data_IF_804209277170
#
_entry.id   IF_804209277170
#
_cell.length_a   1.000
_cell.length_b   1.000
_cell.length_c   1.000
_cell.angle_alpha   90.00
_cell.angle_beta   90.00
_cell.angle_gamma   90.00
#
_symmetry.space_group_name_H-M   'P 1'
#
loop_
_entity.id
_entity.type
_entity.pdbx_description
1 polymer ?
#
# COMPACT_ATOMS: atom_id res chain seq x y z
N UNK A 1 31.00 4.49 6.94
CA UNK A 1 29.48 4.14 6.46
C UNK A 1 29.23 2.95 5.44
N UNK A 2 28.85 1.36 5.70
CA UNK A 2 28.55 0.88 5.10
C UNK A 2 27.48 1.19 4.10
N UNK A 3 27.17 0.22 3.08
CA UNK A 3 25.68 0.83 2.18
C UNK A 3 24.46 0.83 3.21
N UNK A 4 24.30 -0.49 3.29
CA UNK A 4 22.90 -0.43 4.60
C UNK A 4 23.23 1.13 5.60
N UNK A 5 24.39 1.19 6.52
CA UNK A 5 24.39 2.46 7.17
C UNK A 5 23.53 3.63 6.47
N UNK A 6 24.07 3.98 5.37
CA UNK A 6 24.28 5.02 4.94
C UNK A 6 22.67 5.13 3.95
N UNK A 7 21.57 4.52 3.45
CA UNK A 7 20.34 3.74 3.40
C UNK A 7 20.00 4.05 4.85
N UNK A 8 20.02 3.68 5.79
CA UNK A 8 19.40 3.56 7.01
C UNK A 8 19.34 5.09 7.49
N UNK A 9 20.17 5.81 7.27
CA UNK A 9 20.56 7.16 7.50
C UNK A 9 19.32 7.92 6.67
N UNK A 10 19.12 7.67 5.57
CA UNK A 10 18.54 8.65 4.72
C UNK A 10 16.86 8.38 4.61
N UNK A 11 16.82 6.83 4.75
CA UNK A 11 15.47 6.61 5.06
C UNK A 11 14.92 6.85 6.60
N UNK A 12 15.74 6.58 7.61
CA UNK A 12 14.98 6.73 9.15
C UNK A 12 14.14 8.40 8.96
N UNK A 13 15.09 9.25 8.36
CA UNK A 13 14.53 10.50 8.01
C UNK A 13 13.22 11.35 8.00
N UNK A 14 12.19 10.24 7.16
CA UNK A 14 11.49 10.14 6.61
C UNK A 14 10.68 8.94 5.81
N UNK A 15 10.56 8.01 6.60
CA UNK A 15 10.05 6.59 6.30
C UNK A 15 8.63 6.72 6.70
N UNK A 16 7.71 6.70 5.61
CA UNK A 16 6.47 7.24 5.84
C UNK A 16 5.69 5.97 6.46
N UNK A 17 6.30 4.70 6.48
CA UNK A 17 5.36 3.56 7.40
C UNK A 17 5.82 3.66 8.80
N UNK A 18 4.91 3.03 9.61
CA UNK A 18 5.24 3.31 10.80
C UNK A 18 6.51 2.76 11.56
N UNK A 19 7.12 3.07 13.10
CA UNK A 19 7.95 3.18 13.87
C UNK A 19 8.01 1.23 14.19
N UNK A 20 7.15 1.04 13.69
CA UNK A 20 6.63 -0.45 14.25
C UNK A 20 7.43 -1.62 13.48
N UNK A 21 7.51 -1.12 12.01
CA UNK A 21 8.23 -1.81 11.26
C UNK A 21 9.78 -1.92 11.58
N UNK A 22 10.08 -2.95 12.13
CA UNK A 22 11.23 -3.23 12.72
C UNK A 22 11.72 -4.14 11.72
N UNK A 23 10.94 -4.66 11.06
CA UNK A 23 11.14 -5.99 10.12
C UNK A 23 11.70 -6.21 8.97
N UNK A 24 11.27 -4.99 8.03
CA UNK A 24 11.48 -4.87 6.79
C UNK A 24 10.75 -2.93 6.33
N UNK A 25 11.27 -2.79 5.00
CA UNK A 25 11.12 -1.06 5.03
C UNK A 25 10.62 -1.34 2.95
N UNK A 26 10.11 -0.47 2.55
CA UNK A 26 10.07 -0.36 1.09
C UNK A 26 10.33 1.85 1.59
N UNK A 27 11.13 2.32 0.30
CA UNK A 27 11.38 3.67 0.73
C UNK A 27 10.80 4.85 -0.44
N UNK A 28 10.01 4.79 -0.36
CA UNK A 28 9.10 6.07 -1.39
C UNK A 28 10.27 7.09 -2.32
N UNK A 29 11.45 7.08 -2.19
CA UNK A 29 12.18 8.38 -2.32
C UNK A 29 13.27 7.32 -3.17
N UNK A 30 13.72 6.14 -2.95
CA UNK A 30 14.35 5.73 -3.52
C UNK A 30 13.81 4.01 -4.43
N UNK A 31 12.52 3.74 -4.09
CA UNK A 31 12.14 2.53 -4.75
C UNK A 31 12.74 0.91 -3.94
N UNK A 32 13.91 1.43 -2.96
CA UNK A 32 14.47 0.07 -2.77
C UNK A 32 13.57 -0.26 -1.66
N UNK A 33 14.06 -1.81 -1.62
CA UNK A 33 13.16 -2.63 -0.46
C UNK A 33 14.03 -2.95 0.51
N UNK A 34 14.28 -3.12 1.64
CA UNK A 34 15.21 -3.80 3.15
C UNK A 34 14.31 -4.73 3.21
N UNK A 35 14.75 -5.55 4.15
CA UNK A 35 14.13 -6.73 4.86
C UNK A 35 15.34 -6.53 5.84
N UNK A 36 15.18 -5.74 7.14
CA UNK A 36 16.09 -5.18 8.00
C UNK A 36 16.53 -6.84 9.70
N UNK A 37 15.22 -7.45 8.97
CA UNK A 37 15.56 -8.47 10.23
C UNK A 37 16.30 -10.27 9.34
N UNK A 38 16.63 -9.56 8.06
CA UNK A 38 16.77 -11.04 7.40
C UNK A 38 18.07 -10.72 7.28
N UNK A 39 19.10 -11.94 7.53
CA UNK A 39 20.12 -11.62 6.97
C UNK A 39 21.09 -12.64 6.15
N UNK A 40 21.85 -12.92 5.63
CA UNK A 40 22.29 -14.13 4.23
C UNK A 40 22.23 -15.47 4.76
N UNK A 41 22.40 -15.78 5.68
CA UNK A 41 22.47 -17.18 6.31
C UNK A 41 21.21 -17.24 6.97
N UNK A 42 19.77 -16.80 6.51
CA UNK A 42 18.62 -16.91 6.40
C UNK A 42 18.02 -17.61 5.23
N UNK A 43 18.94 -16.89 4.21
CA UNK A 43 18.41 -17.51 2.46
C UNK A 43 19.43 -18.76 2.44
N UNK A 44 20.63 -18.89 3.21
CA UNK A 44 21.24 -20.60 3.15
C UNK A 44 20.50 -21.57 3.78
N UNK A 45 20.29 -20.86 4.87
CA UNK A 45 19.28 -22.35 5.63
C UNK A 45 17.86 -22.84 4.95
N UNK A 46 17.24 -21.33 4.91
CA UNK A 46 15.90 -21.72 3.35
C UNK A 46 16.42 -22.34 2.93
N UNK A 47 17.45 -22.31 1.59
CA UNK A 47 17.57 -23.01 0.17
C UNK A 47 18.31 -24.61 0.92
N UNK A 48 18.89 -24.64 2.03
CA UNK A 48 19.31 -26.25 2.40
C UNK A 48 18.02 -26.51 3.47
N UNK A 49 16.82 -26.30 3.79
CA UNK A 49 16.13 -26.68 4.24
C UNK A 49 14.67 -27.09 3.51
N UNK A 50 14.77 -26.21 1.66
CA UNK A 50 13.69 -26.36 0.70
C UNK A 50 14.68 -27.93 0.38
N UNK A 51 15.50 -28.13 -0.41
CA UNK A 51 16.27 -29.18 -0.81
C UNK A 51 16.49 -30.22 0.11
N UNK A 52 16.11 -30.11 1.20
CA UNK A 52 16.05 -31.30 1.93
C UNK A 52 15.02 -32.05 1.88
N UNK A 53 13.72 -31.02 2.11
CA UNK A 53 12.32 -31.57 2.33
C UNK A 53 11.75 -31.98 1.03
N UNK A 54 12.38 -31.14 0.00
CA UNK A 54 11.79 -32.25 -1.21
C UNK A 54 12.11 -33.09 -1.84
N UNK A 55 13.55 -33.43 -1.55
CA UNK A 55 14.02 -35.26 -1.27
C UNK A 55 13.29 -36.04 -0.62
N UNK A 56 12.64 -35.44 0.42
CA UNK A 56 12.31 -36.12 1.74
C UNK A 56 10.51 -36.27 1.76
N UNK A 57 9.99 -35.25 1.32
CA UNK A 57 8.59 -34.96 1.32
C UNK A 57 8.14 -34.80 -0.13
N UNK A 58 8.79 -34.92 -1.72
CA UNK A 58 8.56 -34.73 -2.97
C UNK A 58 7.85 -32.77 -3.05
N UNK A 59 7.78 -32.54 -4.02
CA UNK A 59 7.77 -30.92 -4.69
C UNK A 59 7.08 -30.23 -3.80
N UNK A 60 5.78 -30.60 -3.57
CA UNK A 60 4.75 -30.08 -2.94
C UNK A 60 4.39 -29.59 -1.68
N UNK A 61 5.06 -30.87 -0.62
CA UNK A 61 4.71 -30.95 0.65
C UNK A 61 5.99 -30.15 1.34
N UNK A 62 6.20 -29.17 2.21
CA UNK A 62 7.10 -28.91 3.20
C UNK A 62 7.34 -29.25 4.15
N UNK A 63 8.79 -30.10 4.65
CA UNK A 63 8.47 -30.58 5.75
C UNK A 63 8.71 -29.08 6.94
N UNK A 64 8.35 -28.83 8.38
CA UNK A 64 8.03 -27.98 9.41
C UNK A 64 9.31 -26.71 9.07
N UNK A 65 10.52 -27.79 9.28
CA UNK A 65 11.55 -26.89 9.31
C UNK A 65 12.20 -26.33 7.95
N UNK A 66 11.71 -25.96 6.97
CA UNK A 66 11.15 -26.15 5.62
C UNK A 66 10.58 -24.50 5.72
N UNK A 67 9.36 -24.88 6.06
CA UNK A 67 8.12 -23.96 6.55
C UNK A 67 8.54 -22.58 7.12
N UNK A 68 9.54 -23.06 9.06
CA UNK A 68 9.68 -22.11 9.38
C UNK A 68 10.82 -21.23 8.68
N UNK A 69 11.96 -21.74 7.78
CA UNK A 69 12.89 -20.77 7.04
C UNK A 69 12.00 -19.99 6.06
N UNK A 70 10.93 -20.84 5.73
CA UNK A 70 10.47 -19.92 4.41
C UNK A 70 9.37 -18.14 5.43
N UNK A 71 8.77 -18.88 6.42
CA UNK A 71 7.81 -18.09 7.28
C UNK A 71 8.56 -16.94 7.62
N UNK A 72 10.00 -16.72 7.46
CA UNK A 72 10.59 -15.71 8.16
C UNK A 72 10.86 -14.77 7.30
N UNK A 73 10.90 -15.39 5.67
CA UNK A 73 11.53 -14.34 4.63
C UNK A 73 10.14 -13.96 3.86
N UNK A 74 9.44 -14.76 3.03
CA UNK A 74 8.49 -14.96 2.08
C UNK A 74 7.46 -14.18 2.69
N UNK A 75 6.76 -14.03 3.40
CA UNK A 75 5.50 -13.54 3.81
C UNK A 75 5.99 -11.95 4.19
N UNK A 76 6.90 -11.24 4.91
CA UNK A 76 8.31 -9.79 4.52
C UNK A 76 8.27 -9.40 3.59
N UNK A 77 8.65 -10.33 2.96
CA UNK A 77 9.08 -9.94 1.28
C UNK A 77 8.00 -9.76 0.74
N UNK A 78 7.14 -10.00 0.55
CA UNK A 78 5.69 -10.51 -0.88
C UNK A 78 5.27 -8.87 0.16
N UNK A 79 5.37 -8.52 1.51
CA UNK A 79 4.79 -7.52 1.92
C UNK A 79 5.44 -6.31 1.15
N UNK A 80 6.75 -6.04 1.37
CA UNK A 80 7.34 -4.94 0.98
C UNK A 80 7.18 -4.95 -0.26
N UNK A 81 7.77 -5.93 -1.45
CA UNK A 81 7.09 -6.04 -3.00
C UNK A 81 5.72 -5.52 -2.94
N UNK A 82 4.75 -5.76 -2.40
CA UNK A 82 3.67 -5.08 -2.65
C UNK A 82 3.70 -3.70 -2.76
N UNK A 83 4.24 -3.05 -1.50
CA UNK A 83 4.93 -1.51 -1.64
C UNK A 83 4.75 -1.41 -2.80
N UNK A 84 6.28 -1.92 -3.29
CA UNK A 84 7.21 -1.47 -4.98
C UNK A 84 5.95 -1.60 -5.90
N UNK A 85 5.48 -2.75 -5.94
CA UNK A 85 4.22 -2.69 -7.01
C UNK A 85 3.24 -1.83 -6.71
N UNK A 86 2.81 -1.65 -5.82
CA UNK A 86 1.49 -0.54 -5.72
C UNK A 86 1.69 0.85 -6.23
N UNK A 87 3.69 1.38 -5.60
CA UNK A 87 4.16 2.31 -6.24
C UNK A 87 4.61 2.98 -7.32
N UNK A 88 4.75 1.87 -8.07
CA UNK A 88 5.31 1.71 -9.25
C UNK A 88 4.93 1.38 -10.53
N UNK A 89 3.90 0.67 -10.16
CA UNK A 89 3.05 -0.88 -11.21
C UNK A 89 1.28 -0.32 -11.44
N UNK A 90 0.74 0.91 -10.84
CA UNK A 90 -0.25 1.13 -11.12
C UNK A 90 -0.14 2.50 -11.31
N UNK A 91 -1.54 3.35 -12.00
CA UNK A 91 -1.97 4.48 -12.10
C UNK A 91 -0.82 5.75 -11.59
N UNK A 92 -1.13 5.38 -9.84
CA UNK A 92 -0.83 6.01 -8.70
C UNK A 92 0.62 6.36 -8.55
N UNK A 93 1.26 5.05 -8.78
CA UNK A 93 2.70 4.49 -8.49
C UNK A 93 3.76 5.38 -10.05
N UNK A 94 3.08 5.03 -10.99
CA UNK A 94 3.95 5.60 -11.82
C UNK A 94 3.61 7.18 -12.29
N UNK A 95 2.51 7.68 -11.68
CA UNK A 95 2.35 8.89 -11.46
C UNK A 95 3.60 9.41 -10.14
N UNK A 96 3.65 8.84 -8.93
CA UNK A 96 4.31 8.79 -8.29
C UNK A 96 5.75 9.02 -8.66
N UNK A 97 6.70 8.43 -9.64
CA UNK A 97 7.55 7.99 -10.46
C UNK A 97 8.15 9.01 -11.67
N UNK A 98 6.66 9.69 -11.88
CA UNK A 98 7.12 11.03 -12.47
C UNK A 98 7.03 12.13 -12.08
N UNK A 99 6.54 12.15 -10.75
CA UNK A 99 7.01 13.18 -9.64
C UNK A 99 7.79 13.40 -9.06
N UNK A 100 8.66 11.93 -8.71
CA UNK A 100 10.22 12.17 -8.37
C UNK A 100 10.96 12.60 -9.57
N UNK A 101 10.58 12.30 -10.69
CA UNK A 101 11.17 12.35 -12.04
C UNK A 101 11.53 13.95 -12.26
N UNK A 102 10.59 14.18 -12.16
CA UNK A 102 10.44 16.05 -12.74
C UNK A 102 10.77 16.97 -11.49
N UNK A 103 11.40 16.03 -10.30
CA UNK A 103 11.50 16.66 -8.83
C UNK A 103 12.94 16.61 -8.47
N UNK A 104 13.60 15.04 -9.29
CA UNK A 104 15.10 15.58 -9.20
C UNK A 104 15.63 15.87 -10.44
N UNK A 105 15.00 15.89 -11.42
CA UNK A 105 15.87 16.60 -12.56
C UNK A 105 15.69 18.48 -12.67
N UNK A 106 14.83 18.82 -11.81
CA UNK A 106 15.15 20.41 -11.22
C UNK A 106 16.42 20.48 -10.39
N UNK A 107 16.96 19.66 -10.70
CA UNK A 107 18.42 20.29 -9.52
C UNK A 107 19.15 20.32 -10.59
N UNK A 108 19.60 21.86 -10.69
CA UNK A 108 20.24 22.59 -11.54
C UNK A 108 21.55 22.41 -11.18
N UNK A 109 22.23 21.70 -9.93
CA UNK A 109 23.70 21.49 -9.88
C UNK A 109 24.12 20.15 -10.98
N UNK A 110 22.76 19.10 -10.67
CA UNK A 110 23.46 18.09 -11.48
C UNK A 110 22.57 17.35 -12.64
N UNK A 111 21.00 18.09 -13.10
CA UNK A 111 20.41 17.77 -14.40
C UNK A 111 20.25 19.18 -15.09
N UNK A 112 20.79 20.57 -14.50
CA UNK A 112 20.89 21.79 -15.30
C UNK A 112 19.41 22.05 -15.30
N UNK A 113 18.54 22.06 -14.28
CA UNK A 113 17.22 22.23 -14.23
C UNK A 113 17.32 24.15 -13.52
N UNK A 114 16.01 24.59 -13.73
CA UNK A 114 16.07 26.13 -13.92
C UNK A 114 15.08 26.43 -12.41
N UNK A 115 15.54 27.27 -11.90
CA UNK A 115 14.39 28.07 -10.43
C UNK A 115 12.91 27.86 -11.01
N UNK A 116 12.49 28.41 -12.40
CA UNK A 116 11.20 28.17 -12.43
C UNK A 116 10.48 26.47 -12.60
N UNK A 117 11.46 25.71 -12.19
CA UNK A 117 10.68 23.99 -11.80
C UNK A 117 10.93 23.91 -10.60
N UNK A 118 12.18 24.44 -9.80
CA UNK A 118 11.98 23.83 -8.47
C UNK A 118 11.07 23.74 -7.60
N UNK A 119 9.89 24.25 -8.17
CA UNK A 119 8.34 23.55 -7.46
C UNK A 119 7.82 22.68 -7.52
N UNK A 120 8.40 21.53 -8.56
CA UNK A 120 8.30 19.91 -8.72
C UNK A 120 8.92 19.64 -7.61
N UNK A 121 10.00 19.71 -7.04
CA UNK A 121 10.38 19.41 -5.94
C UNK A 121 9.50 19.62 -4.40
N UNK A 122 8.97 20.87 -4.52
CA UNK A 122 8.40 20.90 -3.04
C UNK A 122 6.90 20.12 -2.96
N UNK A 123 6.49 19.71 -4.84
CA UNK A 123 4.71 19.44 -5.11
C UNK A 123 5.43 17.94 -4.57
N UNK A 124 6.41 17.31 -4.75
CA UNK A 124 6.61 15.92 -4.95
C UNK A 124 7.13 15.17 -3.12
N UNK A 125 8.03 17.16 -2.75
CA UNK A 125 7.87 16.56 -1.06
C UNK A 125 6.71 16.67 -0.25
N UNK A 126 5.51 17.64 -0.62
CA UNK A 126 4.13 17.06 -0.07
C UNK A 126 3.70 16.35 -0.14
N UNK A 127 3.03 15.56 -1.29
CA UNK A 127 2.92 14.10 -1.86
C UNK A 127 3.46 13.07 -0.47
N UNK A 128 4.85 12.97 -0.78
CA UNK A 128 5.39 11.92 0.12
C UNK A 128 4.72 12.21 1.43
N UNK A 129 4.98 13.62 1.68
CA UNK A 129 4.26 13.51 3.45
C UNK A 129 2.79 13.40 3.89
N UNK A 130 1.97 13.74 2.26
CA UNK A 130 0.51 13.11 2.30
C UNK A 130 -0.01 11.40 2.29
N UNK A 131 0.94 10.58 2.18
CA UNK A 131 1.09 9.48 2.33
C UNK A 131 0.42 8.87 3.69
N UNK A 132 1.50 9.43 4.92
CA UNK A 132 1.31 8.86 6.15
C UNK A 132 0.71 10.40 6.63
N UNK A 133 -0.33 10.39 7.56
CA UNK A 133 -0.72 11.69 7.89
C UNK A 133 -0.01 11.77 9.17
N UNK A 134 0.11 13.15 10.01
CA UNK A 134 0.74 13.06 11.20
C UNK A 134 -0.06 12.68 12.35
N UNK A 135 0.88 11.83 13.15
CA UNK A 135 0.54 11.46 14.34
C UNK A 135 -0.42 12.11 14.93
N UNK A 136 -1.10 12.88 15.17
CA UNK A 136 -2.02 14.15 15.58
C UNK A 136 -3.39 13.90 14.78
N UNK A 137 -3.32 13.22 13.83
CA UNK A 137 -4.80 12.82 13.32
C UNK A 137 -4.98 11.51 14.09
N UNK A 138 -4.13 10.24 14.73
CA UNK A 138 -4.44 9.71 15.08
C UNK A 138 -4.54 9.60 16.57
N UNK A 139 -5.83 9.02 17.15
CA UNK A 139 -5.26 8.76 18.58
C UNK A 139 -6.04 7.06 19.08
N UNK A 140 -5.38 6.93 20.52
CA UNK A 140 -5.05 6.35 20.87
C UNK A 140 -5.54 6.31 22.26
N UNK A 141 -6.41 5.60 22.80
CA UNK A 141 -7.05 6.07 23.84
C UNK A 141 -6.33 4.89 25.28
N UNK A 142 -5.75 5.80 26.41
CA UNK A 142 -4.95 5.30 27.39
C UNK A 142 -5.33 3.86 27.99
N UNK A 143 -5.18 3.02 28.98
CA UNK A 143 -5.73 2.27 29.60
C UNK A 143 -6.91 1.73 29.08
N UNK A 144 -7.02 1.58 27.85
CA UNK A 144 -8.94 0.64 27.66
C UNK A 144 -7.80 -1.17 27.19
N UNK A 145 -8.49 -1.61 28.02
CA UNK A 145 -8.36 -3.11 27.30
C UNK A 145 -9.36 -3.03 26.24
N UNK A 146 -8.57 -3.24 25.29
CA UNK A 146 -9.43 -3.41 24.04
C UNK A 146 -10.00 -4.56 23.40
N UNK A 147 -11.41 -4.93 24.65
CA UNK A 147 -12.32 -6.23 24.43
C UNK A 147 -13.10 -6.19 23.32
N UNK A 148 -13.00 -7.47 22.70
CA UNK A 148 -14.35 -7.59 21.54
C UNK A 148 -15.83 -7.60 21.92
N UNK A 149 -16.39 -7.36 20.67
CA UNK A 149 -15.72 -6.97 19.05
C UNK A 149 -16.16 -5.57 19.70
N UNK A 150 -15.44 -5.06 18.30
CA UNK A 150 -15.25 -3.53 18.77
C UNK A 150 -15.74 -2.78 17.19
N UNK A 151 -16.77 -1.70 17.45
CA UNK A 151 -17.52 -1.01 16.37
C UNK A 151 -16.97 -0.33 15.60
N UNK A 152 -17.15 0.31 14.78
CA UNK A 152 -16.57 1.48 13.99
C UNK A 152 -17.42 2.26 13.72
N UNK A 153 -17.08 3.60 13.99
CA UNK A 153 -18.33 5.10 13.64
C UNK A 153 -17.07 5.66 12.64
N UNK A 154 -18.20 6.27 11.21
CA UNK A 154 -17.00 7.01 10.79
C UNK A 154 -17.41 8.00 10.97
N UNK A 155 -16.00 8.89 10.75
CA UNK A 155 -16.70 10.63 11.14
C UNK A 155 -15.36 11.56 9.72
N UNK A 156 -16.20 12.35 10.02
CA UNK A 156 -14.97 13.56 8.29
C UNK A 156 -14.43 14.81 9.61
N UNK A 157 -13.28 14.90 9.28
CA UNK A 157 -12.73 16.15 9.39
C UNK A 157 -11.73 16.66 8.67
N UNK A 158 -10.97 17.86 8.65
CA UNK A 158 -9.88 18.34 7.50
C UNK A 158 -8.57 18.50 8.02
N UNK A 159 -7.88 18.33 6.96
CA UNK A 159 -6.23 18.73 7.24
C UNK A 159 -6.25 20.14 7.52
N UNK A 160 -4.94 20.74 8.17
CA UNK A 160 -3.90 21.77 7.74
C UNK A 160 -3.47 22.16 7.26
N UNK A 161 -3.36 23.13 6.74
CA UNK A 161 -2.50 23.73 5.97
C UNK A 161 -1.02 24.13 6.47
N UNK A 162 -0.19 24.34 5.94
CA UNK A 162 1.24 24.83 6.63
C UNK A 162 0.96 26.39 7.08
N UNK A 163 0.28 27.05 7.21
CA UNK A 163 -0.44 28.46 7.94
C UNK A 163 -1.13 27.64 9.28
N UNK A 164 -1.08 26.63 9.67
CA UNK A 164 -1.90 25.97 10.77
C UNK A 164 -3.37 26.34 10.52
N UNK A 165 -3.44 26.91 9.71
CA UNK A 165 -5.54 27.04 9.20
C UNK A 165 -6.16 25.62 9.07
N UNK A 166 -7.40 25.58 8.89
CA UNK A 166 -8.39 24.35 8.36
C UNK A 166 -8.37 24.73 7.07
N UNK A 167 -7.86 23.49 6.22
CA UNK A 167 -7.71 24.07 5.03
C UNK A 167 -9.45 22.98 4.46
N UNK A 168 -9.87 23.10 3.08
CA UNK A 168 -10.80 22.40 2.20
C UNK A 168 -10.48 21.12 2.42
N UNK A 169 -9.43 20.34 2.96
CA UNK A 169 -9.22 18.82 2.33
C UNK A 169 -9.88 17.67 3.57
N UNK A 170 -10.91 17.08 3.16
CA UNK A 170 -11.56 16.21 4.44
C UNK A 170 -10.47 14.75 4.13
N UNK A 171 -10.72 14.60 5.58
CA UNK A 171 -9.97 13.41 6.03
C UNK A 171 -11.32 12.40 6.81
N UNK A 172 -11.75 11.04 6.27
CA UNK A 172 -12.00 10.09 6.45
C UNK A 172 -11.20 8.97 7.75
N UNK A 173 -12.17 9.42 8.96
CA UNK A 173 -11.68 8.73 10.04
C UNK A 173 -12.41 7.42 10.56
N UNK A 174 -12.03 6.70 10.82
CA UNK A 174 -12.36 5.43 11.45
C UNK A 174 -12.34 5.47 13.22
N UNK A 175 -13.59 5.80 13.92
CA UNK A 175 -13.48 5.95 14.79
C UNK A 175 -13.99 4.43 16.04
N UNK A 176 -12.70 3.47 16.31
CA UNK A 176 -13.07 2.10 17.31
C UNK A 176 -13.75 2.52 18.46
N UNK A 177 -15.23 1.89 18.62
CA UNK A 177 -15.01 1.68 19.89
C UNK A 177 -15.72 -0.03 20.50
N UNK A 178 -15.98 0.18 22.22
CA UNK A 178 -16.12 -1.02 22.27
C UNK A 178 -17.74 -1.03 22.00
N UNK A 179 -18.29 -2.40 22.48
CA UNK A 179 -19.74 -2.64 22.27
C UNK A 179 -20.90 -1.73 23.09
N UNK A 180 -19.89 -1.31 24.51
CA UNK A 180 -20.53 0.08 25.11
C UNK A 180 -20.73 1.37 24.77
N UNK A 181 -19.85 1.19 23.44
CA UNK A 181 -19.71 2.80 23.29
C UNK A 181 -18.03 3.43 23.94
N UNK A 182 -17.13 2.94 24.41
CA UNK A 182 -16.21 3.43 24.92
C UNK A 182 -15.16 3.27 24.07
N UNK A 183 -14.44 4.49 23.51
CA UNK A 183 -13.83 4.73 22.53
C UNK A 183 -12.66 3.85 23.14
N UNK A 184 -11.85 3.46 21.78
CA UNK A 184 -10.52 2.71 22.04
C UNK A 184 -9.43 3.53 21.53
N UNK A 185 -9.59 3.72 19.59
CA UNK A 185 -8.91 4.12 18.95
C UNK A 185 -9.38 4.96 17.66
N UNK A 186 -8.55 6.03 16.87
CA UNK A 186 -9.40 6.66 16.09
C UNK A 186 -7.86 6.69 14.41
N UNK A 187 -8.81 6.56 13.85
CA UNK A 187 -7.79 6.55 12.71
C UNK A 187 -7.83 6.72 11.37
N UNK A 188 -7.10 7.92 10.50
CA UNK A 188 -7.66 7.86 9.16
C UNK A 188 -7.33 6.94 8.47
N UNK A 189 -8.50 7.04 7.47
CA UNK A 189 -8.45 6.47 6.05
C UNK A 189 -7.41 7.13 4.92
N UNK A 190 -6.04 6.85 5.17
CA UNK A 190 -5.01 7.32 4.32
C UNK A 190 -4.77 6.94 3.08
N UNK A 191 -4.04 7.80 2.36
CA UNK A 191 -3.28 6.38 1.56
C UNK A 191 -2.00 5.49 1.71
N UNK A 192 -1.87 5.78 3.12
CA UNK A 192 -0.87 4.46 3.68
C UNK A 192 -2.08 3.38 4.26
N UNK A 193 -2.90 3.42 5.12
CA UNK A 193 -3.86 2.84 5.29
C UNK A 193 -4.08 1.61 3.96
N UNK A 194 -4.71 2.40 3.08
CA UNK A 194 -4.83 1.11 1.62
C UNK A 194 -3.30 0.81 1.22
N UNK A 195 -2.44 1.29 1.25
CA UNK A 195 -1.37 0.47 0.75
C UNK A 195 -1.07 -1.12 1.76
N UNK A 196 -1.31 -0.35 3.30
CA UNK A 196 -1.09 -1.74 4.01
C UNK A 196 -2.23 -2.73 3.92
N UNK A 197 -3.26 -2.12 3.76
CA UNK A 197 -4.72 -3.07 3.60
C UNK A 197 -3.95 -4.29 2.16
N UNK A 198 -3.56 -3.37 1.47
CA UNK A 198 -3.00 -4.28 0.20
C UNK A 198 -1.70 -5.46 -0.15
N UNK A 199 -0.40 -5.20 1.28
CA UNK A 199 0.05 -5.77 1.62
C UNK A 199 0.21 -6.57 2.75
N UNK A 200 -0.84 -6.40 3.94
CA UNK A 200 -1.43 -7.19 4.82
C UNK A 200 -2.17 -8.64 3.88
N UNK A 201 -3.12 -7.89 2.95
CA UNK A 201 -3.28 -9.05 2.09
C UNK A 201 -2.50 -10.39 1.69
N UNK A 202 -1.86 -9.34 0.68
CA UNK A 202 -0.49 -10.55 0.65
C UNK A 202 -0.22 -11.33 1.32
N UNK A 203 0.85 -10.81 2.42
CA UNK A 203 1.43 -11.03 3.79
C UNK A 203 0.65 -12.61 4.00
N UNK A 204 -1.16 -12.66 4.63
CA UNK A 204 -1.82 -13.17 4.96
C UNK A 204 -2.23 -14.67 3.94
N UNK A 205 -2.18 -14.21 2.85
CA UNK A 205 -2.58 -15.17 1.75
C UNK A 205 -1.09 -15.58 1.42
N UNK A 206 -0.31 -15.77 1.57
CA UNK A 206 1.31 -16.26 1.26
C UNK A 206 1.49 -16.67 2.73
N UNK A 207 1.36 -16.61 3.81
CA UNK A 207 1.22 -17.55 4.66
C UNK A 207 0.57 -18.70 4.93
N UNK A 208 -0.54 -18.03 4.41
CA UNK A 208 -1.84 -19.96 4.34
C UNK A 208 -1.20 -20.17 3.28
N UNK A 209 -0.53 -19.70 1.97
CA UNK A 209 0.01 -20.67 1.27
C UNK A 209 0.64 -21.65 1.50
N UNK A 210 2.09 -21.23 2.64
CA UNK A 210 3.37 -21.66 3.09
C UNK A 210 2.59 -22.79 4.20
N UNK A 211 1.40 -22.83 4.70
CA UNK A 211 0.98 -23.48 5.97
C UNK A 211 0.58 -24.63 4.94
N UNK A 212 -0.38 -24.69 3.85
CA UNK A 212 -0.95 -25.29 3.40
C UNK A 212 -0.32 -26.52 2.70
N UNK A 213 1.39 -25.82 2.65
CA UNK A 213 2.11 -27.24 2.22
C UNK A 213 2.27 -28.08 3.05
N UNK A 214 2.13 -27.83 4.78
CA UNK A 214 2.50 -29.03 5.61
C UNK A 214 1.43 -30.47 5.46
N UNK A 215 1.61 -31.37 6.42
CA UNK A 215 1.08 -32.18 6.71
C UNK A 215 -0.01 -31.73 7.74
N UNK A 216 -1.27 -32.50 7.46
CA UNK A 216 -2.51 -32.20 8.18
C UNK A 216 -2.52 -31.85 9.54
N UNK A 217 -1.86 -32.23 10.17
CA UNK A 217 -1.85 -32.40 11.40
C UNK A 217 -0.86 -30.94 11.75
N UNK A 218 0.26 -30.67 11.29
CA UNK A 218 1.01 -29.34 11.33
C UNK A 218 0.22 -28.50 11.15
N UNK A 219 -0.18 -28.74 9.72
CA UNK A 219 -0.98 -27.59 9.25
C UNK A 219 -2.18 -26.26 10.03
N UNK A 220 -2.77 -28.13 10.95
CA UNK A 220 -3.95 -27.57 11.38
C UNK A 220 -3.31 -26.53 12.91
N UNK A 221 -1.88 -27.20 13.35
CA UNK A 221 -1.72 -26.24 14.56
C UNK A 221 -1.46 -24.64 14.01
N UNK A 222 -0.55 -24.93 13.20
CA UNK A 222 0.16 -23.70 12.24
C UNK A 222 -0.90 -22.51 11.70
N UNK A 223 -2.43 -23.06 11.36
CA UNK A 223 -3.12 -22.46 10.85
C UNK A 223 -3.75 -21.67 12.10
N UNK A 224 -3.74 -22.23 13.24
CA UNK A 224 -4.76 -21.84 14.44
C UNK A 224 -3.64 -21.02 15.12
N UNK A 225 -2.61 -20.83 15.07
CA UNK A 225 -1.63 -19.91 15.66
C UNK A 225 -1.46 -19.14 14.98
N UNK A 226 -1.07 -18.98 13.51
CA UNK A 226 -1.00 -17.85 12.90
C UNK A 226 -2.30 -17.00 12.78
N UNK A 227 -4.06 -17.47 12.98
CA UNK A 227 -4.86 -16.36 12.86
C UNK A 227 -4.71 -16.45 14.73
N UNK A 228 -4.37 -16.41 15.54
CA UNK A 228 -4.21 -15.63 16.72
C UNK A 228 -3.80 -14.97 16.55
N UNK A 229 -2.60 -14.63 15.92
CA UNK A 229 -1.13 -13.79 15.64
C UNK A 229 -1.90 -12.73 15.08
N UNK A 230 -2.53 -13.11 13.92
CA UNK A 230 -3.42 -11.59 13.23
C UNK A 230 -4.37 -11.14 13.68
N UNK A 231 -5.20 -12.43 14.20
CA UNK A 231 -6.03 -11.55 15.42
C UNK A 231 -5.63 -10.77 16.41
N UNK A 232 -4.39 -10.82 17.13
CA UNK A 232 -3.81 -10.12 18.09
C UNK A 232 -3.44 -9.04 17.41
N UNK A 233 -2.77 -8.52 15.96
CA UNK A 233 -2.50 -7.59 15.73
C UNK A 233 -3.77 -6.59 15.17
N UNK A 234 -4.70 -7.03 14.65
CA UNK A 234 -5.80 -6.45 13.91
C UNK A 234 -7.03 -5.53 14.88
N UNK A 235 -7.10 -6.08 16.23
CA UNK A 235 -7.29 -5.29 17.75
C UNK A 235 -6.64 -5.08 18.36
N UNK A 236 -4.83 -4.56 17.73
CA UNK A 236 -4.13 -3.56 18.56
C UNK A 236 -4.50 -2.19 18.39
N UNK A 237 -4.50 -1.48 19.66
CA UNK A 237 -5.09 0.05 18.71
C UNK A 237 -3.95 0.39 18.49
N UNK A 238 -2.73 0.69 18.68
CA UNK A 238 -1.68 1.29 18.21
C UNK A 238 -1.00 0.71 16.75
N UNK A 239 -1.57 -0.46 16.02
CA UNK A 239 -1.92 -0.59 14.51
C UNK A 239 -2.97 -0.78 13.74
N UNK A 240 -3.34 0.55 14.19
CA UNK A 240 -4.75 1.54 13.77
C UNK A 240 -5.02 1.25 11.99
N UNK A 241 -3.55 1.77 12.05
CA UNK A 241 -2.86 2.28 10.42
C UNK A 241 -3.24 1.17 9.57
N UNK A 242 -2.45 -0.29 10.13
CA UNK A 242 -2.45 -1.20 9.41
C UNK A 242 -4.10 -1.90 8.95
N UNK A 243 -5.07 -2.06 9.81
CA UNK A 243 -6.18 -2.77 10.55
C UNK A 243 -7.32 -1.71 9.92
N UNK A 244 -7.16 -0.37 9.26
CA UNK A 244 -8.49 0.65 9.77
C UNK A 244 -9.56 0.44 8.62
N UNK A 245 -8.70 0.02 6.92
CA UNK A 245 -9.82 -0.60 6.02
C UNK A 245 -10.06 -1.77 6.43
N UNK A 246 -9.33 -3.22 7.29
CA UNK A 246 -10.30 -4.16 7.16
C UNK A 246 -11.48 -3.87 8.23
N UNK A 247 -11.00 -3.09 9.50
CA UNK A 247 -12.16 -3.05 10.50
C UNK A 247 -13.34 -2.48 9.12
N UNK A 248 -12.96 -1.19 8.68
CA UNK A 248 -14.61 -0.63 7.93
C UNK A 248 -15.20 -1.68 7.26
N UNK A 249 -14.20 -2.46 6.70
CA UNK A 249 -15.09 -3.44 5.77
C UNK A 249 -15.64 -4.59 6.16
N UNK A 250 -15.43 -5.18 7.36
CA UNK A 250 -15.66 -5.48 8.33
C UNK A 250 -17.17 -5.72 9.36
N UNK A 251 -16.91 -4.29 9.40
CA UNK A 251 -18.04 -3.80 10.20
C UNK A 251 -19.15 -3.45 9.25
N UNK A 252 -18.84 -2.47 8.12
CA UNK A 252 -20.06 -2.45 6.58
C UNK A 252 -20.51 -3.71 6.17
N UNK A 253 -19.80 -4.65 6.01
CA UNK A 253 -20.21 -5.81 5.95
C UNK A 253 -20.78 -6.98 6.27
N UNK A 254 -20.65 -6.62 7.49
CA UNK A 254 -21.14 -7.71 8.59
C UNK A 254 -20.10 -8.94 8.03
N UNK A 255 -18.57 -8.87 7.89
CA UNK A 255 -18.22 -10.16 7.77
C UNK A 255 -16.89 -10.56 8.99
N UNK A 256 -17.37 -11.61 9.78
CA UNK A 256 -16.26 -11.54 10.72
C UNK A 256 -15.01 -12.91 10.34
N UNK A 257 -14.96 -12.46 8.95
CA UNK A 257 -13.72 -13.16 8.24
C UNK A 257 -12.87 -11.97 7.77
N UNK A 258 -11.77 -12.07 8.87
CA UNK A 258 -10.72 -10.65 8.60
C UNK A 258 -10.24 -10.94 7.28
N UNK A 259 -9.55 -12.20 6.80
CA UNK A 259 -9.16 -12.37 5.58
C UNK A 259 -10.27 -12.07 4.33
N UNK A 260 -11.44 -12.59 4.26
CA UNK A 260 -12.14 -11.91 3.23
C UNK A 260 -12.25 -10.47 3.53
N UNK A 261 -12.14 -9.69 4.90
CA UNK A 261 -12.13 -8.15 4.94
C UNK A 261 -10.71 -7.34 4.35
N UNK A 262 -9.72 -8.31 4.88
CA UNK A 262 -8.66 -7.82 3.77
C UNK A 262 -8.60 -7.66 2.61
N UNK A 263 -9.10 -9.37 1.31
CA UNK A 263 -9.24 -9.27 0.42
C UNK A 263 -9.98 -8.28 -0.11
N UNK A 264 -10.99 -7.86 0.49
CA UNK A 264 -12.62 -6.72 -0.08
C UNK A 264 -11.22 -5.55 -0.47
N UNK A 265 -10.77 -5.21 0.76
CA UNK A 265 -9.70 -4.02 0.84
C UNK A 265 -8.53 -3.61 0.10
N UNK A 266 -7.60 -4.75 -0.09
CA UNK A 266 -6.84 -5.29 -1.15
C UNK A 266 -7.38 -4.64 -2.42
N UNK A 267 -8.80 -5.46 -2.83
CA UNK A 267 -9.13 -5.53 -4.30
C UNK A 267 -9.75 -4.19 -4.44
N UNK A 268 -10.08 -3.11 -3.39
CA UNK A 268 -11.02 -1.91 -3.18
C UNK A 268 -9.44 -0.89 -3.20
N UNK A 269 -8.43 -1.22 -3.03
CA UNK A 269 -6.99 -0.48 -3.01
C UNK A 269 -6.37 -0.63 -4.59
N UNK A 270 -6.42 -1.93 -5.43
CA UNK A 270 -6.13 -1.97 -6.31
C UNK A 270 -7.15 -1.17 -7.36
N UNK A 271 -8.19 -0.93 -7.14
CA UNK A 271 -8.94 -0.20 -8.32
C UNK A 271 -8.96 1.41 -7.98
N UNK A 272 -8.95 2.11 -6.63
CA UNK A 272 -8.40 3.33 -6.42
C UNK A 272 -6.83 3.86 -6.78
N UNK A 273 -5.98 2.88 -6.64
CA UNK A 273 -4.71 3.17 -7.21
C UNK A 273 -4.51 3.29 -8.74
N UNK A 274 -5.42 3.14 -9.11
CA UNK A 274 -5.34 2.83 -10.87
C UNK A 274 -6.49 3.74 -11.28
N UNK A 275 -7.65 4.03 -10.76
CA UNK A 275 -8.47 5.36 -10.82
C UNK A 275 -7.53 6.96 -11.50
N UNK A 276 -7.89 6.89 -12.36
CA UNK A 276 -7.16 8.28 -13.13
C UNK A 276 -7.28 9.26 -12.70
N UNK A 277 -6.58 10.48 -12.57
CA UNK A 277 -7.50 11.88 -12.05
C UNK A 277 -8.74 12.48 -12.64
N UNK A 278 -8.57 11.86 -14.08
CA UNK A 278 -9.84 12.64 -14.98
C UNK A 278 -10.83 11.95 -14.34
N UNK A 279 -10.80 10.73 -13.87
CA UNK A 279 -12.06 10.28 -13.40
C UNK A 279 -12.34 10.15 -11.95
N UNK A 280 -11.48 10.47 -11.23
CA UNK A 280 -11.75 10.69 -9.80
C UNK A 280 -12.55 12.55 -10.11
N UNK A 281 -12.39 13.32 -10.71
CA UNK A 281 -13.41 14.41 -10.81
C UNK A 281 -14.34 14.43 -11.64
N UNK A 282 -14.82 13.27 -12.15
CA UNK A 282 -15.93 12.53 -13.07
C UNK A 282 -16.64 12.20 -11.74
N UNK A 283 -16.56 11.33 -11.09
CA UNK A 283 -17.03 10.47 -9.68
C UNK A 283 -17.45 11.67 -9.06
N UNK A 284 -19.34 11.82 -8.67
CA UNK A 284 -19.49 12.41 -8.47
C UNK A 284 -21.06 11.81 -7.30
N UNK A 285 -20.83 12.42 -5.79
CA UNK A 285 -21.73 11.75 -4.52
C UNK A 285 -23.00 12.74 -5.40
N UNK A 286 -24.16 12.23 -5.78
CA UNK A 286 -25.15 12.68 -5.99
C UNK A 286 -26.74 12.83 -4.64
N UNK A 287 -27.20 13.53 -4.22
CA UNK A 287 -28.61 13.61 -3.18
C UNK A 287 -28.84 11.93 -3.13
N UNK A 288 -29.35 11.03 -4.40
CA UNK A 288 -29.79 9.37 -3.92
C UNK A 288 -28.68 9.08 -3.89
N UNK A 289 -27.37 8.93 -4.05
CA UNK A 289 -26.25 8.58 -3.40
C UNK A 289 -26.14 8.35 -2.18
N UNK A 290 -26.32 9.70 -1.32
CA UNK A 290 -26.39 10.01 0.35
C UNK A 290 -27.51 9.56 0.81
N UNK A 291 -28.93 9.49 0.69
CA UNK A 291 -30.09 8.59 0.38
C UNK A 291 -29.45 7.41 0.64
N UNK A 292 -28.65 6.69 -0.48
CA UNK A 292 -28.63 5.16 -0.32
C UNK A 292 -27.76 4.82 0.88
N UNK A 293 -26.69 6.16 1.39
CA UNK A 293 -25.45 5.62 2.32
C UNK A 293 -26.45 5.93 3.82
N UNK A 294 -27.69 6.56 3.71
CA UNK A 294 -28.48 6.73 4.78
C UNK A 294 -28.24 7.84 5.28
N UNK A 295 -27.70 8.87 4.73
CA UNK A 295 -27.52 10.42 5.42
C UNK A 295 -28.79 11.45 5.30
N UNK A 296 -29.40 11.63 6.32
CA UNK A 296 -30.71 12.21 6.64
C UNK A 296 -30.51 13.58 6.74
N UNK A 297 -31.25 14.46 6.54
CA UNK A 297 -31.17 15.94 7.05
C UNK A 297 -29.68 16.85 7.09
N UNK A 298 -29.17 17.55 6.59
CA UNK A 298 -28.15 18.25 6.03
C UNK A 298 -27.36 17.87 5.12
N UNK A 299 -27.77 16.92 4.56
CA UNK A 299 -27.19 16.39 3.35
C UNK A 299 -26.20 16.88 2.30
N UNK A 300 -26.18 18.04 1.85
CA UNK A 300 -25.64 19.02 1.21
C UNK A 300 -24.23 19.14 1.59
N UNK A 301 -24.08 19.53 2.81
CA UNK A 301 -22.98 19.54 3.22
C UNK A 301 -22.18 18.62 3.64
N UNK A 302 -22.52 17.36 3.85
CA UNK A 302 -21.54 16.22 3.54
C UNK A 302 -21.22 15.64 2.16
N UNK A 303 -21.94 15.84 1.18
CA UNK A 303 -21.78 15.88 -0.31
C UNK A 303 -21.39 16.85 -0.83
N UNK A 304 -21.14 18.09 -0.43
CA UNK A 304 -20.03 18.73 -0.91
C UNK A 304 -18.41 18.72 -0.30
N UNK A 305 -18.81 17.91 1.23
CA UNK A 305 -17.23 17.82 1.62
C UNK A 305 -16.99 16.56 0.65
N UNK A 306 -17.71 15.56 0.62
CA UNK A 306 -17.28 14.31 -0.28
C UNK A 306 -16.67 14.62 -1.73
N UNK A 307 -17.69 15.25 -2.16
CA UNK A 307 -17.24 16.20 -3.31
C UNK A 307 -15.73 16.66 -3.69
N UNK A 308 -15.63 17.45 -2.79
CA UNK A 308 -14.90 18.82 -2.88
C UNK A 308 -13.58 17.27 -2.07
N UNK A 309 -13.47 16.13 -1.40
CA UNK A 309 -12.39 15.28 -1.30
C UNK A 309 -12.19 14.46 -2.74
N UNK A 310 -13.42 14.14 -3.58
CA UNK A 310 -13.21 13.56 -4.65
C UNK A 310 -12.46 14.30 -5.94
N UNK A 311 -12.96 15.23 -6.05
CA UNK A 311 -11.97 16.79 -7.02
C UNK A 311 -10.52 16.45 -6.36
N UNK A 312 -10.08 16.30 -5.09
CA UNK A 312 -8.56 16.54 -4.64
C UNK A 312 -8.27 15.18 -4.78
N UNK A 313 -8.67 14.78 -5.88
CA UNK A 313 -8.23 12.70 -5.87
C UNK A 313 -8.09 12.12 -4.59
N UNK A 314 -8.06 12.24 -3.40
CA UNK A 314 -8.74 11.74 -2.06
C UNK A 314 -8.37 9.97 -1.78
N UNK A 315 -7.54 9.37 -1.76
CA UNK A 315 -7.70 7.76 -1.74
C UNK A 315 -8.88 6.87 -0.80
N UNK A 316 -8.81 7.74 0.58
CA UNK A 316 -9.70 7.55 1.66
C UNK A 316 -11.17 8.29 1.09
N UNK A 317 -11.78 8.82 0.97
CA UNK A 317 -12.79 9.26 0.66
C UNK A 317 -13.65 8.23 -0.61
N UNK A 318 -12.58 7.68 -1.48
CA UNK A 318 -13.28 6.97 -2.54
C UNK A 318 -13.33 5.89 -1.92
N UNK A 319 -11.95 4.95 -0.74
CA UNK A 319 -12.52 3.84 -0.58
C UNK A 319 -13.43 3.85 0.49
N UNK A 320 -13.87 4.90 1.35
CA UNK A 320 -15.25 4.87 1.93
C UNK A 320 -16.32 4.62 1.12
N UNK A 321 -16.43 5.38 -0.01
CA UNK A 321 -17.79 5.30 -0.65
C UNK A 321 -17.77 4.28 -1.44
N UNK A 322 -16.84 3.80 -2.00
CA UNK A 322 -16.99 2.37 -2.49
C UNK A 322 -17.79 1.22 -1.43
N UNK A 323 -16.27 1.39 -0.24
CA UNK A 323 -17.13 0.51 0.82
C UNK A 323 -18.31 0.34 1.04
N UNK A 324 -19.01 1.50 1.14
CA UNK A 324 -20.59 1.94 2.15
C UNK A 324 -21.37 1.73 1.24
N UNK A 325 -21.46 1.49 -0.60
CA UNK A 325 -21.79 1.31 -1.35
C UNK A 325 -21.91 -0.30 -2.15
N UNK A 326 -20.80 -1.13 -1.18
CA UNK A 326 -20.96 -2.25 -1.56
C UNK A 326 -22.24 -3.08 -0.97
N UNK A 327 -22.83 -3.77 -1.50
CA UNK A 327 -23.95 -4.77 -0.90
C UNK A 327 -23.47 -6.07 -0.14
N UNK A 328 -23.90 -6.13 0.88
CA UNK A 328 -23.83 -7.08 2.11
C UNK A 328 -23.18 -8.53 1.70
N UNK A 329 -24.17 -8.84 0.22
CA UNK A 329 -23.80 -10.24 -0.11
C UNK A 329 -22.08 -10.18 -0.86
N UNK A 330 -21.78 -8.97 -1.09
CA UNK A 330 -19.91 -8.99 -1.19
C UNK A 330 -19.09 -9.71 -0.83
N UNK A 331 -19.31 -10.46 0.27
CA UNK A 331 -18.39 -10.89 1.56
C UNK A 331 -18.24 -12.52 1.13
N UNK A 332 -19.37 -13.07 0.26
CA UNK A 332 -19.99 -14.11 -0.17
C UNK A 332 -18.83 -14.37 -1.31
N UNK A 333 -18.12 -14.01 -2.01
CA UNK A 333 -17.61 -14.44 -2.62
C UNK A 333 -16.45 -13.81 -3.96
N UNK A 334 -15.42 -13.92 -4.65
CA UNK A 334 -14.91 -13.02 -5.64
C UNK A 334 -16.06 -12.41 -7.16
N UNK A 335 -16.50 -13.48 -7.11
CA UNK A 335 -17.77 -13.15 -8.08
C UNK A 335 -19.31 -12.10 -7.50
N UNK A 336 -19.37 -12.38 -6.16
CA UNK A 336 -19.90 -11.10 -5.61
C UNK A 336 -20.20 -9.74 -5.37
N UNK A 337 -17.86 -9.66 -4.89
CA UNK A 337 -17.72 -8.43 -4.93
C UNK A 337 -17.28 -8.03 -5.95
N UNK A 338 -17.21 -8.40 -7.39
CA UNK A 338 -17.13 -8.19 -8.52
C UNK A 338 -18.28 -7.33 -8.83
N UNK A 339 -19.15 -8.08 -8.47
CA UNK A 339 -20.72 -7.48 -9.39
C UNK A 339 -20.97 -6.07 -8.03
N UNK A 340 -20.79 -6.49 -6.60
CA UNK A 340 -21.24 -5.42 -5.56
C UNK A 340 -20.38 -4.11 -6.00
N UNK A 341 -18.83 -4.18 -6.80
CA UNK A 341 -18.02 -3.12 -6.94
C UNK A 341 -18.64 -2.59 -8.41
N UNK A 342 -18.93 -3.16 -9.30
CA UNK A 342 -19.43 -2.93 -10.59
C UNK A 342 -20.74 -1.91 -10.13
N UNK A 343 -21.73 -2.61 -9.61
CA UNK A 343 -22.99 -1.55 -8.99
C UNK A 343 -22.26 -0.25 -7.95
N UNK A 344 -21.47 -0.24 -7.37
CA UNK A 344 -21.26 0.40 -6.90
C UNK A 344 -20.46 1.67 -7.80
N UNK A 345 -19.91 1.32 -8.45
CA UNK A 345 -19.07 2.15 -9.12
C UNK A 345 -20.11 2.73 -10.51
N UNK A 346 -21.12 2.32 -10.73
CA UNK A 346 -22.26 2.70 -11.49
C UNK A 346 -23.03 3.41 -11.11
N UNK A 347 -23.12 3.56 -9.86
CA UNK A 347 -23.98 4.76 -9.02
C UNK A 347 -22.94 6.08 -8.69
N UNK A 348 -21.01 5.98 -8.85
CA UNK A 348 -20.45 6.89 -8.93
C UNK A 348 -20.89 7.52 -10.57
N UNK A 349 -21.10 7.27 -10.91
CA UNK A 349 -20.84 7.47 -12.47
C UNK A 349 -19.78 6.82 -13.49
N UNK A 350 -18.83 5.69 -13.20
CA UNK A 350 -18.22 5.42 -14.13
C UNK A 350 -18.58 3.85 -13.65
N UNK A 351 -17.63 2.60 -14.08
CA UNK A 351 -17.65 0.81 -14.07
C UNK A 351 -16.53 0.80 -14.73
N UNK A 352 -15.92 -0.39 -14.37
CA UNK A 352 -14.51 -1.15 -14.12
C UNK A 352 -13.81 -0.95 -15.97
N UNK A 353 -14.66 -0.89 -16.37
CA UNK A 353 -14.12 -0.79 -17.95
C UNK A 353 -13.50 0.47 -18.45
N UNK A 354 -14.32 1.38 -18.21
CA UNK A 354 -14.11 2.77 -18.40
C UNK A 354 -12.17 2.77 -17.10
N UNK A 355 -12.53 2.48 -15.98
CA UNK A 355 -11.50 2.68 -15.22
C UNK A 355 -9.95 1.73 -16.08
N UNK A 356 -9.93 1.12 -15.87
CA UNK A 356 -9.22 0.04 -16.77
C UNK A 356 -8.83 0.74 -18.09
N UNK A 357 -9.66 1.00 -19.09
CA UNK A 357 -9.22 1.92 -20.08
C UNK A 357 -8.50 3.24 -20.10
N UNK A 358 -8.83 4.01 -19.02
CA UNK A 358 -7.83 5.21 -18.38
C UNK A 358 -7.20 4.59 -17.80
N UNK A 359 -6.93 3.80 -17.10
CA UNK A 359 -4.98 3.50 -16.36
C UNK A 359 -4.55 3.28 -17.37
N UNK A 360 -4.84 2.49 -18.61
CA UNK A 360 -4.22 2.29 -19.73
C UNK A 360 -3.42 3.02 -20.44
N UNK A 361 -4.29 3.90 -20.86
CA UNK A 361 -4.12 5.42 -21.32
C UNK A 361 -3.00 6.18 -20.66
N UNK A 362 -3.22 6.20 -19.06
CA UNK A 362 -2.31 7.58 -18.34
C UNK A 362 -0.84 6.96 -17.81
N UNK A 363 -1.32 5.39 -18.06
CA UNK A 363 0.32 4.45 -17.41
C UNK A 363 0.81 4.39 -18.63
N UNK A 364 0.46 4.16 -20.28
CA UNK A 364 1.15 4.96 -21.45
C UNK A 364 1.93 6.01 -21.22
N UNK A 365 0.94 6.85 -21.31
CA UNK A 365 1.72 8.27 -21.16
C UNK A 365 3.12 8.59 -20.26
N UNK A 366 2.61 7.86 -18.84
CA UNK A 366 3.67 8.14 -18.04
C UNK A 366 4.59 7.27 -18.05
N UNK A 367 4.26 6.23 -19.08
CA UNK A 367 5.52 5.42 -18.64
C UNK A 367 6.49 5.70 -20.10
N UNK A 368 5.70 6.23 -21.27
CA UNK A 368 6.56 7.09 -22.41
C UNK A 368 7.39 8.11 -21.76
N UNK A 369 7.10 8.92 -21.08
CA UNK A 369 7.77 10.34 -20.16
C UNK A 369 8.82 9.83 -19.16
N UNK A 370 8.65 8.74 -18.43
CA UNK A 370 9.60 8.06 -17.74
C UNK A 370 10.82 7.40 -18.62
N UNK A 371 10.65 6.61 -19.80
CA UNK A 371 11.61 6.42 -20.98
C UNK A 371 12.58 6.74 -21.28
N UNK A 372 12.19 8.82 -21.04
CA UNK A 372 12.88 9.54 -21.63
C UNK A 372 13.79 10.12 -20.17
N UNK A 373 13.36 9.70 -19.28
CA UNK A 373 14.54 10.71 -18.08
C UNK A 373 15.63 10.22 -18.55
N UNK A 374 16.77 11.23 -17.91
CA UNK A 374 18.16 11.24 -17.77
C UNK A 374 18.34 10.61 -16.86
N UNK A 375 17.28 10.04 -15.71
CA UNK A 375 18.09 9.47 -14.40
C UNK A 375 17.81 7.58 -14.85
N UNK A 376 18.65 7.00 -14.76
CA UNK A 376 18.73 5.46 -15.12
C UNK A 376 17.88 4.36 -14.84
N UNK A 377 17.87 4.55 -13.09
CA UNK A 377 16.96 3.96 -12.17
C UNK A 377 15.84 4.44 -12.69
N UNK A 378 15.00 5.82 -12.47
CA UNK A 378 13.88 6.01 -12.64
C UNK A 378 13.30 5.06 -14.29
N UNK A 379 14.06 5.54 -15.15
CA UNK A 379 13.83 4.94 -16.28
C UNK A 379 13.06 3.48 -16.39
N UNK A 380 14.13 2.77 -15.94
CA UNK A 380 13.96 0.99 -15.41
C UNK A 380 12.89 0.73 -14.83
N UNK A 381 12.68 1.39 -13.76
CA UNK A 381 11.51 1.08 -12.94
C UNK A 381 10.20 1.83 -13.99
N UNK A 382 10.23 2.55 -14.60
CA UNK A 382 8.81 3.31 -15.02
C UNK A 382 8.58 2.13 -16.39
N UNK A 383 9.86 1.40 -17.24
CA UNK A 383 9.40 0.37 -17.93
C UNK A 383 9.25 -0.83 -17.55
N UNK A 384 9.63 -1.31 -16.48
CA UNK A 384 9.16 -2.28 -15.33
C UNK A 384 7.81 -2.26 -15.08
N UNK A 385 7.53 -0.89 -14.31
CA UNK A 385 6.25 -0.81 -13.66
C UNK A 385 5.02 -0.40 -15.07
N UNK A 386 5.30 -0.42 -16.14
CA UNK A 386 4.38 -0.88 -17.13
C UNK A 386 4.13 -2.23 -17.48
N UNK A 387 4.98 -3.06 -17.75
CA UNK A 387 5.14 -4.48 -18.02
C UNK A 387 4.64 -5.00 -16.87
N UNK A 388 4.78 -4.81 -15.46
CA UNK A 388 3.89 -4.93 -14.77
C UNK A 388 2.72 -4.86 -14.22
N UNK A 389 2.03 -3.40 -14.58
CA UNK A 389 0.79 -3.21 -14.65
C UNK A 389 0.08 -4.31 -15.75
N UNK A 390 0.50 -5.08 -17.20
CA UNK A 390 -0.08 -5.68 -17.53
C UNK A 390 -0.03 -7.02 -17.16
N UNK A 391 0.78 -7.35 -16.35
CA UNK A 391 0.06 -8.85 -15.72
C UNK A 391 -0.88 -8.65 -14.69
N UNK A 392 -0.98 -7.53 -14.07
CA UNK A 392 -1.94 -7.36 -12.87
C UNK A 392 -3.47 -7.35 -13.23
N UNK A 393 -4.02 -7.91 -12.97
CA UNK A 393 -5.71 -7.91 -13.01
C UNK A 393 -6.30 -6.77 -11.69
N UNK A 394 -7.02 -6.38 -12.13
CA UNK A 394 -7.93 -4.77 -11.33
C UNK A 394 -8.64 -5.25 -10.46
N UNK A 395 -9.25 -6.33 -10.61
CA UNK A 395 -10.57 -6.91 -9.74
C UNK A 395 -9.65 -8.46 -8.38
N UNK A 396 -8.81 -8.43 -9.22
CA UNK A 396 -8.38 -9.83 -8.61
C UNK A 396 -6.79 -9.18 -7.50
N UNK A 397 -7.08 -9.02 -6.42
CA UNK A 397 -5.95 -8.70 -5.23
C UNK A 397 -5.14 -9.76 -5.64
N UNK A 398 -4.96 -10.92 -5.36
CA UNK A 398 -3.53 -11.75 -5.38
C UNK A 398 -2.47 -11.57 -6.53
N UNK A 399 -1.03 -11.38 -6.47
CA UNK A 399 0.12 -11.00 -7.13
C UNK A 399 0.83 -11.91 -7.68
N UNK A 400 0.69 -12.19 -8.66
CA UNK A 400 1.83 -13.32 -9.36
C UNK A 400 3.50 -12.82 -8.92
N UNK A 401 3.91 -12.47 -8.24
CA UNK A 401 5.32 -12.18 -8.14
C UNK A 401 6.27 -12.80 -8.78
N UNK A 402 6.31 -13.89 -9.12
CA UNK A 402 6.59 -14.92 -10.40
C UNK A 402 6.52 -14.53 -11.64
N UNK A 403 5.88 -13.52 -11.84
CA UNK A 403 5.85 -13.08 -13.15
C UNK A 403 6.49 -11.83 -13.29
N UNK A 404 6.77 -11.17 -12.47
CA UNK A 404 7.13 -9.76 -11.68
C UNK A 404 8.43 -9.27 -12.40
N UNK A 405 8.49 -8.04 -12.79
CA UNK A 405 9.45 -7.09 -12.74
C UNK A 405 9.84 -6.37 -11.82
N UNK A 406 10.58 -7.17 -10.58
CA UNK A 406 10.48 -6.76 -9.43
C UNK A 406 12.51 -7.00 -9.13
N UNK A 407 12.89 -5.99 -8.30
CA UNK A 407 14.17 -5.37 -7.84
C UNK A 407 14.61 -6.83 -6.95
N UNK A 408 15.85 -6.69 -6.70
CA UNK A 408 16.13 -7.73 -5.33
C UNK A 408 15.70 -6.85 -4.07
N UNK A 409 16.12 -7.51 -3.17
CA UNK A 409 16.23 -6.48 -1.41
C UNK A 409 17.26 -6.24 -1.18
N UNK A 410 17.23 -5.33 -0.22
CA UNK A 410 18.34 -5.07 0.49
C UNK A 410 18.28 -5.96 2.30
N UNK A 411 19.31 -6.13 2.54
CA UNK A 411 19.43 -7.46 3.74
C UNK A 411 20.25 -6.39 4.92
N UNK A 412 19.61 -7.08 6.20
CA UNK A 412 20.72 -6.72 7.70
C UNK A 412 22.27 -6.19 7.42
N UNK A 413 22.83 -6.63 6.49
CA UNK A 413 24.06 -6.66 6.09
C UNK A 413 24.84 -5.81 4.95
N UNK A 414 24.01 -5.20 4.14
CA UNK A 414 24.13 -4.44 2.76
C UNK A 414 24.11 -5.42 1.64
N UNK A 415 24.52 -6.75 2.00
CA UNK A 415 24.21 -7.18 0.24
C UNK A 415 22.80 -7.78 -0.13
N UNK A 416 22.48 -7.77 -1.34
CA UNK A 416 21.33 -8.19 -2.09
C UNK A 416 21.10 -9.13 -2.20
N UNK A 417 19.89 -9.46 -2.17
CA UNK A 417 19.42 -10.97 -2.54
C UNK A 417 18.25 -11.26 -3.32
N UNK A 418 17.91 -11.68 -4.72
CA UNK A 418 16.99 -11.65 -5.30
C UNK A 418 15.63 -12.57 -5.05
N UNK A 419 14.54 -12.73 -4.55
CA UNK A 419 13.68 -13.51 -4.25
C UNK A 419 12.79 -13.73 -5.33
N UNK A 420 12.24 -13.30 -5.89
CA UNK A 420 11.42 -13.76 -7.68
C UNK A 420 12.44 -13.76 -8.59
N UNK A 421 13.02 -14.73 -8.82
CA UNK A 421 13.78 -14.54 -10.21
C UNK A 421 13.17 -15.27 -11.35
N UNK A 422 12.62 -14.54 -12.55
CA UNK A 422 12.72 -15.29 -13.77
C UNK A 422 13.85 -14.61 -14.94
N UNK A 423 14.08 -15.31 -16.24
CA UNK A 423 14.84 -14.96 -17.01
C UNK A 423 14.48 -13.77 -17.82
N UNK A 424 12.96 -13.58 -17.18
CA UNK A 424 12.90 -12.40 -18.07
C UNK A 424 12.45 -11.30 -17.12
N UNK A 425 12.93 -11.40 -15.76
CA UNK A 425 12.91 -10.25 -15.01
C UNK A 425 14.14 -9.49 -15.35
N UNK A 426 13.82 -8.28 -15.82
CA UNK A 426 14.78 -7.64 -16.21
C UNK A 426 15.39 -6.04 -15.13
N UNK A 427 14.64 -6.36 -13.66
CA UNK A 427 15.01 -5.80 -12.73
C UNK A 427 15.81 -6.52 -11.85
N UNK A 428 15.84 -7.63 -11.68
CA UNK A 428 16.58 -8.86 -10.84
C UNK A 428 17.91 -8.83 -11.01
N UNK A 429 18.72 -7.79 -11.75
CA UNK A 429 19.69 -7.76 -11.96
C UNK A 429 20.13 -6.50 -11.58
N UNK A 430 19.54 -5.32 -10.74
CA UNK A 430 19.74 -4.03 -10.66
C UNK A 430 20.59 -4.15 -9.42
N UNK A 431 21.39 -2.88 -9.70
CA UNK A 431 22.93 -2.62 -8.64
C UNK A 431 21.72 -2.14 -7.78
N UNK A 432 21.31 -2.17 -6.22
CA UNK A 432 20.96 -1.58 -5.79
C UNK A 432 21.67 -0.32 -5.04
N UNK A 433 23.00 -0.32 -5.05
CA UNK A 433 23.98 0.63 -4.07
C UNK A 433 24.01 1.36 -5.25
N UNK A 434 24.40 1.26 -7.40
CA UNK A 434 23.76 2.13 -8.29
C UNK A 434 22.97 3.03 -7.97
N UNK A 435 21.60 1.98 -7.83
CA UNK A 435 20.32 2.67 -7.71
C UNK A 435 20.01 3.98 -6.69
N UNK A 436 20.64 3.53 -5.53
CA UNK A 436 20.18 4.04 -3.93
C UNK A 436 21.46 5.78 -4.56
N UNK A 437 22.68 5.21 -5.27
CA UNK A 437 23.44 6.60 -4.70
C UNK A 437 22.70 7.62 -6.12
N UNK A 438 22.42 6.97 -7.40
CA UNK A 438 21.34 7.99 -8.28
C UNK A 438 19.99 8.32 -7.18
N UNK A 439 19.84 8.12 -6.77
CA UNK A 439 18.12 8.38 -6.07
C UNK A 439 18.28 9.16 -4.98
N UNK A 440 19.02 9.18 -4.35
CA UNK A 440 19.36 9.57 -2.71
C UNK A 440 19.75 11.17 -3.02
N UNK A 441 20.37 11.01 -3.66
CA UNK A 441 21.22 12.49 -4.21
C UNK A 441 19.90 13.43 -5.07
N UNK A 442 18.14 12.86 -5.29
CA UNK A 442 17.70 13.57 -5.38
C UNK A 442 16.19 14.00 -4.47
N UNK A 443 16.64 12.76 -3.26
CA UNK A 443 15.96 12.85 -2.29
C UNK A 443 16.84 14.47 -1.62
N UNK A 444 17.58 14.11 -1.12
CA UNK A 444 18.65 15.19 -0.48
C UNK A 444 18.27 16.54 -1.14
N UNK A 445 18.09 16.94 -2.51
CA UNK A 445 18.07 18.14 -2.85
C UNK A 445 16.44 18.59 -2.69
N UNK A 446 15.61 17.85 -3.12
CA UNK A 446 13.91 17.51 -2.51
C UNK A 446 13.93 18.58 -0.84
N UNK A 447 14.73 17.24 -0.16
CA UNK A 447 14.58 17.57 0.84
C UNK A 447 14.97 19.19 1.97
N UNK A 448 16.48 19.24 1.23
CA UNK A 448 16.74 20.92 1.37
C UNK A 448 15.86 21.91 0.42
N UNK A 449 15.74 22.24 -0.62
CA UNK A 449 14.48 22.39 -1.27
C UNK A 449 13.56 22.98 -0.50
N UNK A 450 12.63 21.63 -0.22
CA UNK A 450 11.49 22.01 1.16
C UNK A 450 11.56 22.63 2.04
N UNK A 451 12.78 22.58 2.96
CA UNK A 451 13.03 23.17 3.89
C UNK A 451 13.09 24.95 3.78
N UNK A 452 13.64 25.18 3.05
CA UNK A 452 13.82 26.72 2.49
C UNK A 452 12.17 27.18 2.31
N UNK A 453 11.39 26.54 1.92
CA UNK A 453 10.46 26.89 1.67
C UNK A 453 9.12 27.12 2.79
N UNK A 454 9.13 26.82 3.81
CA UNK A 454 8.99 26.53 5.06
C UNK A 454 7.91 25.59 5.78
#
# INVERSE_FOLDING_TARGET
MNFFERYKSSSKRWNCFSKIDVLGSFDFYTSIISLDSVRPADFDDLANKTIKSREENGPVQLSFSAYEAASKIMPLAIHEYTHFIDSTSTAWGLKHLSMMNNAYLADDRRFGGSETGFHHAKKFFDEVRTLRLPDYYTVVEKNVDPQLPWRNVLTVGFQFGSDGLISDRPIIFARFDKADGTPIARSPLSSIAILEASAMFQEISSTFALIDQLKEDEKIVERNKYTREVKSIIYNPKLTEYTACAHVVANTLNCDDIFVAYRISATLGRIILNIPERLYRKIKVTPEVGEKMGWSSGTDKVIKIINTGLQQCNPGVLFYLLTQLLPTNSASGSANLKSGIESALSLLGTNLEEIQQEAIGEIDFLADELSRSKINSIRKLGLAGKENFSLIDLVSPGLKFNLLQLPPVLLSDGTSRSIFTTPQNKLGTIDLEMLYDELVNGQIWVERFSEACG
#
